data_IF_599166753229
#
_entry.id   IF_599166753229
#
_cell.length_a   1.000
_cell.length_b   1.000
_cell.length_c   1.000
_cell.angle_alpha   90.00
_cell.angle_beta   90.00
_cell.angle_gamma   90.00
#
_symmetry.space_group_name_H-M   'P 1'
#
loop_
_entity.id
_entity.type
_entity.pdbx_description
1 polymer ?
#
# COMPACT_ATOMS: atom_id res chain seq x y z
N UNK A 1 16.45 -21.30 28.75
CA UNK A 1 15.31 -20.87 28.93
C UNK A 1 15.51 -19.73 27.87
N UNK A 2 16.76 -18.93 28.23
CA UNK A 2 17.09 -17.78 26.72
C UNK A 2 17.36 -18.40 25.42
N UNK A 3 17.87 -19.34 25.15
CA UNK A 3 18.14 -19.92 23.63
C UNK A 3 16.87 -20.22 22.91
N UNK A 4 15.84 -20.80 23.87
CA UNK A 4 14.55 -21.33 23.02
C UNK A 4 13.96 -20.07 22.66
N UNK A 5 14.02 -18.94 23.64
CA UNK A 5 13.19 -17.73 23.53
C UNK A 5 13.34 -16.61 22.04
N UNK A 6 14.81 -17.04 21.82
CA UNK A 6 15.99 -16.57 20.56
C UNK A 6 15.01 -17.47 19.26
N UNK A 7 15.19 -18.76 19.74
CA UNK A 7 14.66 -19.17 18.08
C UNK A 7 13.44 -19.31 18.23
N UNK A 8 12.54 -19.10 19.47
CA UNK A 8 11.20 -18.93 18.88
C UNK A 8 10.93 -17.31 18.45
N UNK A 9 11.46 -16.67 18.75
CA UNK A 9 11.44 -15.00 18.27
C UNK A 9 11.87 -15.28 16.38
N UNK A 10 13.13 -15.86 16.11
CA UNK A 10 13.65 -15.84 14.73
C UNK A 10 12.46 -16.73 14.01
N UNK A 11 11.76 -17.91 14.40
CA UNK A 11 11.09 -18.35 13.82
C UNK A 11 9.54 -18.06 13.45
N UNK A 12 9.05 -17.07 14.54
CA UNK A 12 8.09 -15.98 14.45
C UNK A 12 8.28 -14.99 13.14
N UNK A 13 9.28 -14.58 12.94
CA UNK A 13 9.98 -13.49 12.30
C UNK A 13 9.89 -14.22 10.45
N UNK A 14 10.22 -15.63 10.57
CA UNK A 14 9.91 -16.38 9.18
C UNK A 14 8.59 -16.40 8.94
N UNK A 15 7.74 -16.64 9.58
CA UNK A 15 6.55 -16.38 9.61
C UNK A 15 5.20 -15.02 8.96
N UNK A 16 6.09 -14.68 9.05
CA UNK A 16 5.49 -13.10 8.34
C UNK A 16 5.18 -12.47 7.08
N UNK A 17 4.38 -12.78 6.50
CA UNK A 17 3.73 -12.67 5.50
C UNK A 17 2.85 -11.76 5.24
N UNK A 18 2.83 -11.12 4.63
CA UNK A 18 1.95 -9.68 3.86
C UNK A 18 1.41 -10.32 2.64
N UNK A 19 0.10 -10.63 2.87
CA UNK A 19 -0.74 -11.47 2.39
C UNK A 19 -1.50 -10.38 1.34
N UNK A 20 -1.87 -9.10 1.47
CA UNK A 20 -2.74 -8.06 0.92
C UNK A 20 -1.66 -6.92 1.23
N UNK A 21 -1.75 -6.26 0.31
CA UNK A 21 -1.13 -4.82 0.17
C UNK A 21 -2.42 -3.73 0.08
N UNK A 22 -3.01 -3.35 0.76
CA UNK A 22 -4.13 -2.44 1.08
C UNK A 22 -3.98 -0.89 0.93
N UNK A 23 -4.40 -0.33 0.14
CA UNK A 23 -4.18 1.01 -0.24
C UNK A 23 -5.87 1.82 -0.07
N UNK A 24 -5.70 2.70 0.11
CA UNK A 24 -6.78 3.99 -0.19
C UNK A 24 -6.72 4.66 -1.37
N UNK A 25 -7.27 4.23 -2.28
CA UNK A 25 -6.98 5.03 -3.69
C UNK A 25 -8.07 6.08 -3.94
N UNK A 26 -8.12 7.05 -4.60
CA UNK A 26 -8.53 8.03 -5.18
C UNK A 26 -8.79 8.16 -6.69
N UNK A 27 -10.39 8.40 -7.24
CA UNK A 27 -10.38 8.73 -8.42
C UNK A 27 -11.94 9.47 -9.00
N UNK A 28 -11.85 9.98 -9.99
CA UNK A 28 -13.24 10.77 -10.47
C UNK A 28 -13.79 9.66 -11.42
N UNK A 29 -15.17 9.86 -10.99
CA UNK A 29 -15.84 8.89 -11.57
C UNK A 29 -17.27 10.49 -11.62
N UNK A 30 -18.09 10.26 -12.86
CA UNK A 30 -19.55 10.67 -13.32
C UNK A 30 -20.85 10.13 -12.13
N UNK A 31 -21.34 10.99 -11.30
CA UNK A 31 -22.44 10.82 -10.53
C UNK A 31 -23.65 10.49 -11.76
N UNK A 32 -24.56 10.44 -10.82
CA UNK A 32 -26.00 10.53 -11.53
C UNK A 32 -26.15 11.28 -12.46
N UNK A 33 -25.70 12.77 -12.01
CA UNK A 33 -26.25 13.92 -12.52
C UNK A 33 -25.20 14.15 -13.83
N UNK A 34 -24.24 13.32 -13.80
CA UNK A 34 -23.12 13.24 -15.01
C UNK A 34 -22.20 14.52 -14.82
N UNK A 35 -21.98 15.00 -13.67
CA UNK A 35 -20.93 15.90 -13.37
C UNK A 35 -19.72 14.59 -12.60
N UNK A 36 -18.75 15.81 -12.22
CA UNK A 36 -17.88 14.74 -11.78
C UNK A 36 -17.29 14.88 -10.47
N UNK A 37 -17.46 13.54 -9.93
CA UNK A 37 -17.24 13.35 -8.03
C UNK A 37 -16.03 12.41 -7.99
N UNK A 38 -15.64 13.24 -6.83
CA UNK A 38 -14.55 12.42 -6.20
C UNK A 38 -15.17 11.05 -5.69
N UNK A 39 -14.42 10.43 -5.91
CA UNK A 39 -14.25 8.62 -5.10
C UNK A 39 -13.52 8.32 -4.57
N UNK A 40 -13.63 7.78 -3.09
CA UNK A 40 -12.50 7.75 -2.25
C UNK A 40 -13.05 6.23 -2.44
N UNK A 41 -11.85 4.81 -2.06
CA UNK A 41 -12.18 3.56 -2.02
C UNK A 41 -10.45 2.86 -1.13
N UNK A 42 -11.20 1.93 -0.27
CA UNK A 42 -9.99 0.90 0.19
C UNK A 42 -10.00 -0.01 -0.94
N UNK A 43 -8.79 -0.70 -1.79
CA UNK A 43 -8.61 -1.26 -2.45
C UNK A 43 -7.25 -2.68 -1.26
N UNK A 44 -7.72 -3.74 -1.84
CA UNK A 44 -6.78 -5.14 -1.55
C UNK A 44 -6.77 -5.63 -2.71
N UNK A 45 -5.18 -5.79 -2.85
CA UNK A 45 -4.19 -6.50 -3.73
C UNK A 45 -3.38 -7.73 -3.00
N UNK A 46 -3.45 -8.39 -4.14
CA UNK A 46 -2.17 -9.60 -3.35
C UNK A 46 -0.99 -8.93 -3.28
N UNK A 47 -0.55 -8.99 -2.33
CA UNK A 47 0.94 -8.33 -2.13
C UNK A 47 1.97 -9.12 -3.40
N UNK A 48 1.86 -10.43 -3.51
CA UNK A 48 3.09 -11.44 -3.99
C UNK A 48 2.98 -11.18 -5.77
N UNK A 49 1.74 -10.61 -5.98
CA UNK A 49 1.84 -10.54 -7.44
C UNK A 49 1.82 -8.55 -7.76
N UNK A 50 1.77 -7.79 -7.06
CA UNK A 50 1.81 -6.55 -7.38
C UNK A 50 3.06 -5.97 -7.13
N UNK A 51 3.76 -5.29 -7.82
CA UNK A 51 4.58 -4.03 -7.56
C UNK A 51 4.71 -2.90 -7.82
N UNK A 52 4.91 -2.06 -6.85
CA UNK A 52 5.21 -0.33 -6.57
C UNK A 52 6.19 -0.11 -7.67
N UNK A 53 5.89 0.64 -8.71
CA UNK A 53 6.94 1.76 -9.20
C UNK A 53 6.82 3.18 -9.30
N UNK A 54 7.81 4.00 -8.94
CA UNK A 54 8.04 4.89 -8.87
C UNK A 54 8.39 6.09 -9.28
N UNK A 55 7.86 6.58 -10.21
CA UNK A 55 8.37 7.44 -11.28
C UNK A 55 8.27 8.61 -10.91
N UNK A 56 9.61 9.15 -11.49
CA UNK A 56 9.70 10.37 -11.72
C UNK A 56 9.86 11.63 -10.29
N UNK A 57 10.09 10.32 -9.35
CA UNK A 57 10.43 11.14 -7.56
C UNK A 57 11.82 11.50 -7.65
N UNK A 58 12.52 12.54 -8.61
CA UNK A 58 13.62 13.38 -8.27
C UNK A 58 13.41 14.63 -6.94
N UNK A 59 14.54 15.42 -6.38
CA UNK A 59 14.14 16.44 -5.35
C UNK A 59 13.42 17.75 -5.98
N UNK A 60 13.16 17.93 -7.13
CA UNK A 60 12.62 19.02 -7.64
C UNK A 60 11.34 18.95 -8.11
N UNK A 61 10.45 17.55 -8.51
CA UNK A 61 9.43 17.29 -8.87
C UNK A 61 8.14 17.22 -8.40
N UNK A 62 8.08 17.53 -7.14
CA UNK A 62 7.23 17.67 -5.89
C UNK A 62 6.68 19.05 -6.32
N UNK A 63 5.50 19.27 -6.51
CA UNK A 63 5.27 20.51 -5.91
C UNK A 63 5.71 21.20 -4.76
N UNK A 64 6.52 22.54 -4.73
CA UNK A 64 7.07 23.06 -3.60
C UNK A 64 6.35 23.19 -2.49
N UNK A 65 4.79 23.16 -2.62
CA UNK A 65 3.89 23.26 -1.69
C UNK A 65 2.30 22.90 -1.99
N UNK A 66 2.46 21.21 -2.36
CA UNK A 66 1.01 20.99 -2.74
C UNK A 66 0.35 20.57 -1.35
#
# INVERSE_FOLDING_TARGET
MKRAAIFSILFSLALANAETFTLNTRDRVRDADGDWAVRQQKVLWDAKATAVIVCDMWDLHHCKNA
#
